data_IF_438526249615
#
_entry.id   IF_438526249615
#
_cell.length_a   1.000
_cell.length_b   1.000
_cell.length_c   1.000
_cell.angle_alpha   90.00
_cell.angle_beta   90.00
_cell.angle_gamma   90.00
#
_symmetry.space_group_name_H-M   'P 1'
#
loop_
_entity.id
_entity.type
_entity.pdbx_description
1 polymer ?
#
# COMPACT_ATOMS: atom_id res chain seq x y z
N UNK A 1 19.60 -0.59 11.31
CA UNK A 1 19.53 -0.22 12.84
C UNK A 1 18.39 -1.38 13.26
N UNK A 2 19.28 -2.94 13.70
CA UNK A 2 18.10 -3.84 13.96
C UNK A 2 17.00 -3.57 14.97
N UNK A 3 15.69 -3.77 14.71
CA UNK A 3 14.25 -4.14 15.54
C UNK A 3 14.77 -5.15 16.53
N UNK A 4 15.28 -5.64 17.04
CA UNK A 4 15.33 -6.83 18.12
C UNK A 4 14.89 -6.38 19.14
N UNK A 5 14.11 -6.78 19.68
CA UNK A 5 12.94 -6.67 21.20
C UNK A 5 11.97 -5.38 21.17
N UNK A 6 10.93 -6.34 20.28
CA UNK A 6 9.67 -5.51 20.82
C UNK A 6 8.80 -6.68 21.25
N UNK A 7 8.82 -6.71 22.13
CA UNK A 7 8.00 -7.63 23.02
C UNK A 7 6.17 -6.76 23.39
N UNK A 8 5.60 -7.60 23.28
CA UNK A 8 3.96 -7.49 23.14
C UNK A 8 3.87 -7.55 24.79
N UNK A 9 3.05 -6.82 25.66
CA UNK A 9 3.09 -7.34 27.09
C UNK A 9 2.76 -8.96 26.60
N UNK A 10 3.28 -9.67 28.02
CA UNK A 10 3.38 -10.90 27.56
C UNK A 10 1.44 -11.22 27.90
N UNK A 11 0.50 -11.86 27.12
CA UNK A 11 -0.40 -12.02 27.40
C UNK A 11 -1.86 -11.46 26.20
N UNK A 12 -1.15 -10.89 25.56
CA UNK A 12 -2.39 -9.64 24.49
C UNK A 12 -2.64 -11.02 23.34
N UNK A 13 -4.00 -11.46 23.47
CA UNK A 13 -4.56 -12.25 22.26
C UNK A 13 -4.33 -11.44 21.08
N UNK A 14 -4.29 -11.93 19.99
CA UNK A 14 -4.28 -11.21 18.16
C UNK A 14 -5.55 -11.68 17.72
N UNK A 15 -5.37 -12.57 17.70
CA UNK A 15 -7.07 -13.75 17.13
C UNK A 15 -7.80 -14.14 18.25
N UNK A 16 -9.03 -14.44 17.67
CA UNK A 16 -10.15 -15.43 18.04
C UNK A 16 -10.37 -15.75 17.43
N UNK A 17 -10.74 -17.44 17.43
CA UNK A 17 -12.05 -18.40 16.50
C UNK A 17 -12.52 -19.04 17.09
N UNK A 18 -13.45 -19.87 16.35
CA UNK A 18 -14.04 -21.14 16.85
C UNK A 18 -15.27 -21.37 16.20
N UNK A 19 -16.15 -22.57 16.66
CA UNK A 19 -17.63 -22.66 16.36
C UNK A 19 -18.74 -21.63 16.26
N UNK A 20 -19.19 -21.02 15.68
CA UNK A 20 -20.40 -20.31 16.05
C UNK A 20 -21.83 -20.51 15.67
N UNK A 21 -22.16 -21.91 15.70
CA UNK A 21 -23.36 -22.46 15.85
C UNK A 21 -24.22 -21.25 16.12
N UNK A 22 -25.45 -21.13 15.16
CA UNK A 22 -26.71 -20.67 15.65
C UNK A 22 -26.91 -19.30 15.00
N UNK A 23 -25.58 -18.32 14.64
CA UNK A 23 -25.60 -17.27 14.33
C UNK A 23 -27.03 -16.94 12.88
N UNK A 24 -26.94 -17.90 12.28
CA UNK A 24 -27.56 -18.29 10.84
C UNK A 24 -29.55 -18.16 12.08
N UNK A 25 -30.09 -18.71 12.78
CA UNK A 25 -31.06 -18.67 13.49
C UNK A 25 -31.83 -17.29 13.19
N UNK A 26 -30.96 -16.35 13.82
CA UNK A 26 -31.53 -14.82 13.40
C UNK A 26 -32.06 -14.60 12.52
N UNK A 27 -31.38 -15.36 11.14
CA UNK A 27 -31.74 -15.26 9.27
C UNK A 27 -32.57 -16.38 8.83
N UNK A 28 -33.24 -16.66 9.82
CA UNK A 28 -34.43 -17.83 9.47
C UNK A 28 -34.14 -19.52 8.96
N UNK A 29 -32.25 -19.76 9.57
CA UNK A 29 -32.11 -20.59 8.70
C UNK A 29 -31.02 -21.54 10.09
N UNK A 30 -30.77 -22.30 11.02
CA UNK A 30 -29.27 -22.50 12.15
C UNK A 30 -28.63 -23.28 10.96
N UNK A 31 -27.46 -22.94 11.06
CA UNK A 31 -26.36 -23.64 9.98
C UNK A 31 -24.97 -23.76 10.56
N UNK A 32 -24.71 -24.82 10.48
CA UNK A 32 -23.29 -24.75 11.70
C UNK A 32 -21.95 -23.71 10.75
N UNK A 33 -21.50 -23.28 11.75
CA UNK A 33 -20.07 -22.29 11.56
C UNK A 33 -19.42 -21.70 11.94
N UNK A 34 -18.29 -21.93 11.34
CA UNK A 34 -16.78 -21.20 12.35
C UNK A 34 -15.69 -20.41 11.45
N UNK A 35 -14.54 -19.91 11.99
CA UNK A 35 -14.03 -18.64 11.28
C UNK A 35 -13.63 -18.19 12.89
N UNK A 36 -12.83 -16.62 12.00
CA UNK A 36 -12.09 -16.40 13.55
C UNK A 36 -11.73 -14.66 13.15
N UNK A 37 -11.70 -13.59 14.15
CA UNK A 37 -11.13 -12.66 13.85
C UNK A 37 -9.78 -12.33 14.55
N UNK A 38 -9.29 -11.44 13.94
CA UNK A 38 -7.48 -10.87 14.19
C UNK A 38 -7.57 -9.48 14.59
N UNK A 39 -6.48 -8.89 15.02
CA UNK A 39 -6.09 -7.53 15.77
C UNK A 39 -5.09 -7.21 14.43
N UNK A 40 -5.77 -6.41 13.05
CA UNK A 40 -4.49 -5.85 12.28
C UNK A 40 -3.59 -4.92 12.26
N UNK A 41 -3.66 -4.00 13.80
CA UNK A 41 -3.01 -3.24 14.08
C UNK A 41 -1.71 -4.10 15.15
N UNK A 42 -2.24 -4.80 15.76
CA UNK A 42 -1.30 -5.93 16.87
C UNK A 42 -0.24 -6.47 16.04
N UNK A 43 -1.26 -6.91 14.61
CA UNK A 43 -0.42 -7.90 13.91
C UNK A 43 0.65 -7.04 13.01
N UNK A 44 0.53 -5.98 11.97
CA UNK A 44 1.47 -5.29 11.91
C UNK A 44 2.67 -4.87 12.38
N UNK A 45 2.32 -4.74 13.89
CA UNK A 45 3.34 -4.49 15.10
C UNK A 45 4.58 -5.79 15.28
N UNK A 46 4.13 -6.96 14.61
CA UNK A 46 4.95 -8.44 14.45
C UNK A 46 5.53 -8.49 13.51
N UNK A 47 4.92 -7.86 12.71
CA UNK A 47 5.78 -8.52 10.83
C UNK A 47 6.52 -7.69 10.72
N UNK A 48 7.55 -8.24 10.30
CA UNK A 48 9.04 -7.48 9.95
C UNK A 48 8.74 -6.80 8.26
N UNK A 49 8.89 -5.72 8.86
CA UNK A 49 9.00 -5.09 7.19
C UNK A 49 10.34 -5.48 6.25
N UNK A 50 9.82 -5.81 5.68
CA UNK A 50 10.75 -7.00 4.66
C UNK A 50 11.67 -5.89 3.64
N UNK A 51 11.11 -4.19 4.08
CA UNK A 51 11.97 -3.25 3.50
C UNK A 51 11.53 -2.95 2.36
N UNK A 52 10.74 -3.25 1.59
CA UNK A 52 10.81 -2.81 0.09
C UNK A 52 11.10 -1.26 -0.38
N UNK A 53 11.87 -1.03 -0.55
CA UNK A 53 12.10 0.44 -1.25
C UNK A 53 11.13 0.34 -2.51
N UNK A 54 9.99 1.51 -2.70
CA UNK A 54 9.37 1.02 -4.11
C UNK A 54 10.10 2.49 -4.28
N UNK A 55 10.11 2.52 -5.69
CA UNK A 55 10.92 3.78 -6.64
C UNK A 55 9.86 4.89 -6.09
N UNK A 56 10.53 6.39 -6.35
CA UNK A 56 9.14 7.22 -5.61
C UNK A 56 9.74 8.14 -7.02
N UNK A 57 8.68 8.56 -8.19
CA UNK A 57 8.64 8.91 -8.88
C UNK A 57 7.89 10.06 -8.85
N UNK A 58 8.35 11.70 -8.82
CA UNK A 58 8.28 12.80 -9.09
C UNK A 58 7.51 13.42 -10.79
N UNK A 59 6.50 13.56 -10.73
CA UNK A 59 5.87 14.03 -12.51
C UNK A 59 6.14 15.68 -12.34
N UNK A 60 7.21 16.32 -13.00
CA UNK A 60 6.92 17.25 -12.74
C UNK A 60 6.17 18.69 -13.26
N UNK A 61 5.72 19.73 -12.93
CA UNK A 61 4.41 20.25 -13.22
C UNK A 61 4.23 21.19 -14.53
N UNK A 62 3.35 21.24 -15.12
CA UNK A 62 3.34 21.41 -16.69
C UNK A 62 1.92 22.04 -16.96
N UNK A 63 2.07 23.49 -17.43
CA UNK A 63 1.23 24.34 -17.65
C UNK A 63 -0.19 23.51 -18.53
N UNK A 64 0.04 22.40 -19.35
CA UNK A 64 -0.65 21.96 -20.18
C UNK A 64 -1.73 21.19 -19.05
N UNK A 65 -3.08 21.48 -19.29
CA UNK A 65 -4.01 20.73 -18.94
C UNK A 65 -4.30 19.52 -19.10
N UNK A 66 -4.10 19.37 -20.62
CA UNK A 66 -4.36 17.68 -20.97
C UNK A 66 -3.57 16.83 -21.84
N UNK A 67 -2.31 17.19 -21.34
CA UNK A 67 -1.32 16.36 -21.94
C UNK A 67 -1.69 14.85 -22.00
N UNK A 68 -2.29 13.77 -22.94
CA UNK A 68 -2.18 12.70 -22.89
C UNK A 68 -1.23 11.74 -22.90
N UNK A 69 -0.01 12.45 -23.53
CA UNK A 69 1.42 11.37 -23.46
C UNK A 69 1.64 11.54 -22.32
N UNK A 70 1.53 12.39 -20.89
CA UNK A 70 1.82 12.23 -19.72
C UNK A 70 1.17 11.81 -19.23
N UNK A 71 -0.02 11.38 -19.65
CA UNK A 71 -1.20 10.57 -18.64
C UNK A 71 -1.06 9.22 -19.08
N UNK A 72 -0.90 9.14 -20.03
CA UNK A 72 -0.34 7.30 -20.68
C UNK A 72 1.03 7.05 -19.79
N UNK A 73 2.18 7.65 -19.84
CA UNK A 73 3.60 7.42 -19.60
C UNK A 73 3.16 7.43 -18.05
N UNK A 74 2.20 8.18 -17.01
CA UNK A 74 2.00 7.69 -15.88
C UNK A 74 0.96 6.91 -15.37
N UNK A 75 0.45 6.33 -16.65
CA UNK A 75 -0.54 5.20 -16.08
C UNK A 75 0.50 3.56 -16.46
N UNK A 76 1.33 4.01 -17.15
CA UNK A 76 2.46 2.82 -17.45
C UNK A 76 3.14 2.64 -16.27
N UNK A 77 4.06 3.70 -15.56
CA UNK A 77 4.41 4.01 -14.19
C UNK A 77 4.04 3.11 -13.30
N UNK A 78 2.90 3.28 -12.68
CA UNK A 78 2.17 3.14 -12.22
C UNK A 78 1.37 1.42 -11.93
N UNK A 79 1.41 0.65 -12.93
CA UNK A 79 1.37 -0.87 -13.59
C UNK A 79 3.16 -1.84 -12.80
N UNK A 80 3.66 -0.90 -12.65
CA UNK A 80 5.13 -1.44 -12.04
C UNK A 80 5.26 -1.10 -10.51
N UNK A 81 6.55 -1.63 -9.89
CA UNK A 81 5.93 -1.03 -8.42
C UNK A 81 6.71 0.40 -7.99
N UNK A 82 6.42 1.01 -8.15
CA UNK A 82 6.86 2.18 -8.52
C UNK A 82 5.78 2.90 -7.45
N UNK A 83 5.97 4.64 -6.88
CA UNK A 83 4.76 5.44 -6.58
C UNK A 83 5.39 6.75 -7.84
N UNK A 84 3.96 7.02 -8.20
CA UNK A 84 4.01 8.28 -9.27
C UNK A 84 3.05 9.04 -8.20
N UNK A 85 3.90 10.61 -7.92
CA UNK A 85 3.77 11.83 -7.14
C UNK A 85 3.40 12.79 -8.12
N UNK A 86 2.07 13.77 -8.33
CA UNK A 86 1.72 14.52 -9.26
C UNK A 86 2.63 15.42 -8.42
N UNK A 87 3.29 17.19 -8.30
CA UNK A 87 3.34 18.10 -7.24
C UNK A 87 5.06 18.56 -6.91
N UNK A 88 4.60 19.01 -6.73
CA UNK A 88 6.10 19.41 -5.98
C UNK A 88 6.41 18.57 -5.08
N UNK A 89 7.60 17.69 -5.02
CA UNK A 89 7.97 16.52 -4.17
C UNK A 89 9.47 16.60 -4.04
N UNK A 90 10.23 16.40 -2.33
CA UNK A 90 11.66 17.08 -2.74
C UNK A 90 12.05 14.86 -2.11
N UNK A 91 11.19 14.20 -2.28
CA UNK A 91 11.82 12.92 -1.88
C UNK A 91 11.60 11.74 -2.89
N UNK A 92 12.08 12.14 -4.12
CA UNK A 92 11.81 10.97 -5.06
C UNK A 92 13.54 10.51 -5.59
N UNK A 93 12.80 9.51 -6.03
CA UNK A 93 14.49 9.01 -6.83
C UNK A 93 14.64 9.42 -8.04
N UNK A 94 13.54 9.50 -8.91
CA UNK A 94 13.22 9.57 -10.14
C UNK A 94 12.65 10.55 -10.42
N UNK A 95 12.32 12.01 -11.58
CA UNK A 95 11.54 12.86 -12.33
C UNK A 95 11.25 12.26 -13.47
N UNK A 96 10.15 12.64 -13.69
CA UNK A 96 9.41 12.42 -14.92
C UNK A 96 9.33 13.54 -15.30
N UNK A 97 10.05 13.96 -16.73
CA UNK A 97 9.87 15.45 -17.28
C UNK A 97 9.82 15.29 -19.09
N UNK A 98 8.94 16.29 -19.32
CA UNK A 98 8.56 16.81 -20.53
C UNK A 98 10.59 17.30 -21.06
N UNK A 99 10.52 15.97 -22.21
CA UNK A 99 12.18 16.47 -23.02
C UNK A 99 11.20 16.51 -24.61
N UNK A 100 11.50 17.74 -25.28
CA UNK A 100 10.84 17.78 -26.70
C UNK A 100 9.79 17.27 -27.16
N UNK A 101 9.08 16.64 -26.01
CA UNK A 101 7.56 16.40 -26.54
C UNK A 101 8.04 15.04 -26.00
N UNK A 102 8.47 14.53 -25.37
CA UNK A 102 8.47 13.12 -25.12
C UNK A 102 8.61 12.92 -23.21
N UNK A 103 8.27 12.44 -22.67
CA UNK A 103 8.10 12.04 -21.28
C UNK A 103 9.20 11.25 -21.03
N UNK A 104 10.23 11.59 -20.28
CA UNK A 104 11.22 10.78 -19.65
C UNK A 104 11.59 10.87 -18.71
N UNK A 105 12.46 9.71 -18.10
CA UNK A 105 12.71 9.51 -16.43
C UNK A 105 13.85 9.55 -16.47
N UNK A 106 14.51 10.69 -15.65
CA UNK A 106 16.21 11.41 -15.04
C UNK A 106 16.23 10.69 -13.44
N UNK A 107 17.17 10.71 -13.11
CA UNK A 107 17.80 10.51 -11.79
C UNK A 107 17.57 11.77 -11.15
N UNK A 108 17.41 11.98 -9.81
CA UNK A 108 17.53 12.84 -8.74
C UNK A 108 18.78 13.42 -7.85
#
# INVERSE_FOLDING_TARGET
>A
MSNVDRWLPAGRRIAKGGRYDDVGEVFGRARGATGFDIDLKSLSSLVEDTGHKQEKIGVAPTDEVHDAARWEKISELRKSVCIVVEGETNDCNKQLVNETGEWVLKDV
#
